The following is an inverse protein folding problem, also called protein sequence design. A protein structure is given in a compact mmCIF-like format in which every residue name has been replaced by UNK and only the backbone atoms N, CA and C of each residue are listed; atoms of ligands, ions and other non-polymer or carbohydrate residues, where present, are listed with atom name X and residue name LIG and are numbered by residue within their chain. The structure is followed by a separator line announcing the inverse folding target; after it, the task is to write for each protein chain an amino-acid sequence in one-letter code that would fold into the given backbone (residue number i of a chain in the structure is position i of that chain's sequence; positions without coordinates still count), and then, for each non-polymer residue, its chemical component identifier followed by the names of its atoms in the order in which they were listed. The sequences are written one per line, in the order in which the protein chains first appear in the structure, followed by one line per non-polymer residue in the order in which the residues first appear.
data_IF_871624133929
#
_entry.id   IF_871624133929
#
_cell.length_a   1.000
_cell.length_b   1.000
_cell.length_c   1.000
_cell.angle_alpha   90.00
_cell.angle_beta   90.00
_cell.angle_gamma   90.00
#
_symmetry.space_group_name_H-M   'P 1'
#
loop_
_entity.id
_entity.type
_entity.pdbx_description
1 polymer ?
#
# COMPACT_ATOMS: atom_id res chain seq x y z
N UNK A 1 8.25 21.90 1.93
CA UNK A 1 8.83 20.60 1.15
C UNK A 1 8.06 19.55 2.09
N UNK A 2 6.52 18.85 1.44
CA UNK A 2 6.08 17.83 1.92
C UNK A 2 6.54 16.98 3.23
N UNK A 3 6.12 16.52 4.87
CA UNK A 3 6.51 15.62 5.49
C UNK A 3 6.73 14.22 5.19
N UNK A 4 5.52 14.08 4.44
CA UNK A 4 5.13 12.90 3.94
C UNK A 4 4.82 12.27 2.31
N UNK A 5 5.43 11.57 1.86
CA UNK A 5 5.11 11.14 0.34
C UNK A 5 3.96 9.71 0.45
N UNK A 6 2.65 10.10 0.26
CA UNK A 6 2.00 8.89 0.06
C UNK A 6 2.22 8.50 -1.42
N UNK A 7 2.80 6.93 -1.42
CA UNK A 7 3.02 6.16 -2.52
C UNK A 7 2.09 5.03 -2.70
N UNK A 8 1.75 4.71 -4.12
CA UNK A 8 1.03 3.29 -4.57
C UNK A 8 1.58 3.42 -5.89
N UNK A 9 1.54 1.58 -5.99
CA UNK A 9 1.87 1.06 -7.44
C UNK A 9 0.08 0.74 -7.85
N UNK A 10 -0.04 1.14 -8.88
CA UNK A 10 -1.51 0.94 -9.57
C UNK A 10 -1.25 0.33 -11.00
N UNK A 11 -2.30 -0.35 -11.22
CA UNK A 11 -2.24 -1.28 -12.68
C UNK A 11 -4.41 -1.52 -12.55
N UNK A 12 -4.81 -1.03 -13.66
CA UNK A 12 -6.15 -1.08 -13.98
C UNK A 12 -7.08 -1.29 -12.53
N UNK A 13 -6.90 -0.02 -11.54
CA UNK A 13 -7.66 -0.33 -10.79
C UNK A 13 -8.10 1.07 -10.32
N UNK A 14 -8.56 1.86 -10.90
CA UNK A 14 -9.61 2.90 -10.93
C UNK A 14 -10.51 2.93 -9.52
N UNK A 15 -11.35 2.26 -9.18
CA UNK A 15 -12.10 1.82 -7.84
C UNK A 15 -11.12 2.18 -6.53
N UNK A 16 -10.32 1.74 -7.00
CA UNK A 16 -9.39 0.53 -5.80
C UNK A 16 -8.55 2.47 -5.40
N UNK A 17 -7.53 3.00 -6.47
CA UNK A 17 -6.84 4.27 -6.23
C UNK A 17 -7.94 5.56 -5.67
N UNK A 18 -8.94 5.60 -6.61
CA UNK A 18 -9.69 6.43 -5.74
C UNK A 18 -10.64 6.59 -4.45
N UNK A 19 -10.41 4.97 -3.51
CA UNK A 19 -10.70 4.99 -2.54
C UNK A 19 -9.62 5.21 -1.79
N UNK A 20 -8.45 4.65 -2.00
CA UNK A 20 -6.98 5.23 -1.05
C UNK A 20 -7.13 6.62 -1.27
N UNK A 21 -7.18 7.31 -2.51
CA UNK A 21 -6.71 8.77 -2.35
C UNK A 21 -8.08 9.41 -1.36
N UNK A 22 -9.00 9.39 -1.52
CA UNK A 22 -10.22 9.73 -0.63
C UNK A 22 -9.78 9.97 0.78
N UNK A 23 -9.47 8.50 1.19
CA UNK A 23 -9.51 8.11 2.20
C UNK A 23 -8.02 9.03 2.76
N UNK A 24 -6.93 8.98 1.66
CA UNK A 24 -5.57 9.87 2.29
C UNK A 24 -6.02 11.53 2.72
N UNK A 25 -7.15 11.88 1.54
CA UNK A 25 -7.33 13.23 1.91
C UNK A 25 -7.78 13.64 2.86
N UNK A 26 -9.13 12.41 3.42
CA UNK A 26 -9.61 12.69 4.45
C UNK A 26 -9.43 12.74 6.20
N UNK A 27 -7.86 11.86 5.97
CA UNK A 27 -7.50 11.49 7.37
C UNK A 27 -5.90 11.84 7.27
N UNK A 28 -5.45 12.65 6.29
CA UNK A 28 -4.15 12.83 6.65
C UNK A 28 -3.83 14.47 7.13
N UNK A 29 -3.02 14.90 8.15
CA UNK A 29 -3.43 15.80 8.48
C UNK A 29 -1.80 16.85 8.62
N UNK A 30 -0.80 16.29 8.10
CA UNK A 30 -0.04 16.60 7.77
C UNK A 30 0.72 17.58 6.53
N UNK A 31 1.74 17.67 6.13
CA UNK A 31 1.66 18.10 4.86
C UNK A 31 2.38 16.95 4.29
N UNK A 32 1.49 16.77 3.05
CA UNK A 32 2.09 15.85 2.16
C UNK A 32 1.59 15.82 1.01
N UNK A 33 2.46 14.96 0.14
CA UNK A 33 2.09 14.72 -1.35
C UNK A 33 1.80 13.24 -1.68
N UNK A 34 0.90 12.92 -2.97
CA UNK A 34 0.31 11.64 -3.77
C UNK A 34 0.78 11.55 -5.25
N UNK A 35 1.66 10.20 -4.99
CA UNK A 35 2.40 9.82 -5.44
C UNK A 35 1.90 8.32 -6.62
N UNK A 36 1.68 8.34 -7.52
CA UNK A 36 0.81 7.31 -8.42
C UNK A 36 1.84 6.67 -9.37
N UNK A 37 2.54 5.24 -9.15
CA UNK A 37 3.09 5.03 -10.19
C UNK A 37 2.11 3.69 -10.80
N UNK A 38 1.58 4.78 -11.67
CA UNK A 38 0.95 3.49 -12.84
C UNK A 38 1.84 2.25 -13.66
N UNK A 39 1.39 1.33 -13.26
CA UNK A 39 2.15 -0.03 -14.28
C UNK A 39 1.52 -0.19 -15.63
N UNK A 40 1.07 0.35 -16.33
CA UNK A 40 0.92 0.77 -17.65
C UNK A 40 -0.92 -0.07 -18.00
N UNK A 41 -1.83 0.76 -17.04
CA UNK A 41 -2.69 0.47 -16.89
C UNK A 41 -3.33 0.90 -18.53
N UNK A 42 -4.22 0.43 -18.80
CA UNK A 42 -5.35 0.74 -19.98
C UNK A 42 -6.09 2.42 -19.82
N UNK A 43 -5.84 3.06 -20.53
CA UNK A 43 -6.37 4.71 -20.41
C UNK A 43 -7.78 4.62 -20.09
N UNK A 44 -8.56 3.74 -20.44
CA UNK A 44 -9.83 3.98 -19.74
C UNK A 44 -9.84 4.13 -18.26
N UNK A 45 -8.92 3.40 -17.80
CA UNK A 45 -8.84 3.05 -16.37
C UNK A 45 -8.19 4.02 -15.63
N UNK A 46 -7.48 5.35 -16.20
CA UNK A 46 -6.85 6.44 -15.34
C UNK A 46 -7.69 7.48 -15.45
N UNK A 47 -8.98 7.58 -16.17
CA UNK A 47 -9.50 8.97 -16.50
C UNK A 47 -9.88 9.74 -15.24
N UNK A 48 -10.55 8.89 -14.21
CA UNK A 48 -10.30 9.66 -12.95
C UNK A 48 -8.80 10.37 -12.14
N UNK A 49 -7.65 9.52 -12.02
CA UNK A 49 -6.31 9.78 -11.26
C UNK A 49 -5.85 10.93 -12.43
N UNK A 50 -5.96 11.06 -13.86
CA UNK A 50 -5.76 11.97 -14.70
C UNK A 50 -6.14 13.39 -14.53
N UNK A 51 -7.64 13.37 -13.77
CA UNK A 51 -8.51 14.68 -13.44
C UNK A 51 -7.51 15.02 -12.12
N UNK A 52 -7.41 14.34 -11.45
CA UNK A 52 -6.48 14.94 -10.15
C UNK A 52 -5.57 15.82 -10.00
N UNK A 53 -5.56 17.33 -10.00
CA UNK A 53 -4.36 17.75 -9.95
C UNK A 53 -2.90 17.70 -8.95
N UNK A 54 -3.81 17.41 -7.66
CA UNK A 54 -2.70 17.11 -6.35
C UNK A 54 -2.13 15.68 -6.60
N UNK A 55 -2.19 15.04 -7.63
CA UNK A 55 -1.45 13.78 -7.03
C UNK A 55 -0.50 13.67 -8.27
N UNK A 56 0.72 13.41 -8.44
CA UNK A 56 1.68 12.95 -8.67
C UNK A 56 1.99 11.71 -9.64
N UNK A 57 1.05 11.59 -10.57
CA UNK A 57 1.16 10.74 -11.62
C UNK A 57 2.00 9.99 -12.29
N UNK A 58 2.59 9.00 -12.50
CA UNK A 58 3.53 8.79 -13.32
C UNK A 58 3.33 7.59 -14.26
N UNK A 59 2.99 7.45 -15.29
CA UNK A 59 2.42 6.76 -16.14
C UNK A 59 3.46 5.76 -17.04
N UNK A 60 4.03 4.43 -16.79
CA UNK A 60 4.40 3.93 -17.59
C UNK A 60 3.82 3.11 -18.64
N UNK A 61 4.95 2.54 -19.44
CA UNK A 61 3.96 2.12 -20.47
C UNK A 61 4.11 0.89 -20.23
N UNK A 62 4.43 -0.05 -19.34
CA UNK A 62 4.49 -1.94 -19.09
C UNK A 62 4.81 -1.80 -17.55
N UNK A 63 4.86 -3.05 -16.93
CA UNK A 63 4.44 -2.96 -15.35
C UNK A 63 5.98 -3.47 -15.37
N UNK A 64 6.04 -2.87 -14.37
CA UNK A 64 7.77 -2.92 -14.63
C UNK A 64 7.71 -3.71 -12.47
N UNK A 65 6.53 -4.26 -12.07
CA UNK A 65 6.43 -4.90 -10.72
C UNK A 65 6.46 -4.23 -9.56
N UNK A 66 5.82 -4.47 -8.82
CA UNK A 66 5.29 -3.75 -7.36
C UNK A 66 6.40 -3.08 -6.72
N UNK A 67 7.87 -3.88 -6.38
CA UNK A 67 9.00 -3.45 -5.65
C UNK A 67 9.53 -2.18 -6.08
N UNK A 68 9.46 -2.82 -7.76
CA UNK A 68 10.30 -1.72 -8.66
C UNK A 68 9.26 -0.40 -8.89
N UNK A 69 8.45 -0.16 -8.45
CA UNK A 69 7.51 0.97 -8.58
C UNK A 69 7.46 1.37 -7.22
N UNK A 70 7.64 0.65 -5.81
CA UNK A 70 7.78 1.17 -4.51
C UNK A 70 9.43 2.58 -4.63
N UNK A 71 10.60 1.75 -5.35
CA UNK A 71 11.57 1.83 -5.42
C UNK A 71 11.97 3.13 -6.42
N UNK A 72 11.07 3.31 -7.46
CA UNK A 72 10.55 4.38 -8.13
C UNK A 72 10.53 5.73 -7.55
N UNK A 73 8.62 5.58 -6.75
CA UNK A 73 8.23 6.69 -6.30
C UNK A 73 9.15 6.70 -4.47
N UNK A 74 9.79 6.02 -4.22
CA UNK A 74 10.81 6.67 -3.18
C UNK A 74 11.91 7.39 -3.65
N UNK A 75 12.23 7.18 -4.82
CA UNK A 75 13.70 8.13 -5.64
C UNK A 75 13.28 10.08 -6.20
N UNK A 76 11.51 9.49 -6.43
CA UNK A 76 11.04 10.93 -6.80
C UNK A 76 10.35 11.59 -5.89
N UNK A 77 9.90 11.12 -4.59
CA UNK A 77 9.90 11.56 -3.56
C UNK A 77 10.23 12.62 -2.70
N UNK A 78 9.51 13.94 -2.32
CA UNK A 78 9.83 14.93 -1.97
C UNK A 78 10.14 15.36 -0.42
N UNK A 79 9.32 14.08 0.41
CA UNK A 79 9.65 14.36 1.26
C UNK A 79 10.19 13.70 2.32
N UNK A 80 10.37 13.64 4.01
CA UNK A 80 11.71 12.42 4.74
C UNK A 80 11.25 11.77 4.70
N UNK A 81 9.34 11.46 4.90
CA UNK A 81 8.98 10.16 5.52
C UNK A 81 8.11 9.77 3.91
N UNK A 82 7.79 8.15 4.05
CA UNK A 82 7.71 7.69 3.10
C UNK A 82 6.29 6.65 3.53
N UNK A 83 5.28 6.53 3.11
CA UNK A 83 4.46 5.43 3.33
C UNK A 83 3.93 5.01 2.03
N UNK A 84 4.31 4.09 1.72
CA UNK A 84 3.94 3.03 0.53
C UNK A 84 2.33 2.11 1.03
N UNK A 85 1.32 2.67 -0.02
CA UNK A 85 -0.01 1.46 0.44
C UNK A 85 0.16 0.75 -0.85
N UNK A 86 -0.37 -0.59 -0.82
CA UNK A 86 -0.99 -1.66 -1.65
C UNK A 86 -2.51 -0.39 -2.41
N UNK A 87 -2.56 -1.00 -3.43
CA UNK A 87 -3.48 0.43 -4.19
C UNK A 87 -5.12 0.18 -3.61
N UNK A 88 -5.46 -1.30 -3.17
CA UNK A 88 -6.22 -1.72 -2.71
C UNK A 88 -6.51 -1.80 -0.91
N UNK A 89 -5.63 -1.38 -0.51
CA UNK A 89 -5.44 -0.50 1.08
C UNK A 89 -6.34 0.70 1.09
N UNK A 90 -7.23 1.38 2.16
CA UNK A 90 -7.35 2.38 2.45
C UNK A 90 -7.15 3.01 3.88
N UNK A 91 -7.12 4.21 4.15
CA UNK A 91 -7.07 4.55 5.62
C UNK A 91 -8.48 4.92 5.88
N UNK A 92 -8.58 4.34 7.66
CA UNK A 92 -9.97 4.44 7.95
C UNK A 92 -10.16 5.28 9.05
N UNK A 93 -9.01 6.09 9.72
CA UNK A 93 -9.57 6.80 10.41
C UNK A 93 -8.42 8.20 10.93
N UNK A 94 -8.32 9.48 11.11
CA UNK A 94 -7.41 10.55 10.93
C UNK A 94 -6.52 9.93 12.19
N UNK A 95 -5.10 11.02 12.48
CA UNK A 95 -3.93 10.18 13.52
C UNK A 95 -3.42 9.31 12.89
N UNK A 96 -2.99 8.96 11.78
CA UNK A 96 -2.55 7.57 11.70
C UNK A 96 -1.04 8.09 11.12
N UNK A 97 -0.69 9.37 10.48
CA UNK A 97 0.10 10.01 9.89
C UNK A 97 1.19 10.01 11.09
N UNK A 98 0.67 10.70 11.95
CA UNK A 98 1.32 11.11 13.24
C UNK A 98 1.84 9.73 13.90
N UNK A 99 0.74 9.25 14.57
CA UNK A 99 1.43 7.93 15.16
C UNK A 99 2.07 7.37 14.55
N UNK A 100 2.25 6.92 13.08
CA UNK A 100 3.78 6.18 12.37
C UNK A 100 4.75 6.95 12.70
N UNK A 101 4.54 8.00 12.42
CA UNK A 101 5.92 9.20 12.61
C UNK A 101 6.57 9.06 13.96
N UNK A 102 5.25 8.98 15.02
CA UNK A 102 5.77 9.05 16.59
C UNK A 102 6.50 7.40 16.98
N UNK A 103 5.55 6.40 16.27
CA UNK A 103 6.43 5.21 16.24
C UNK A 103 7.81 4.93 15.36
N UNK A 104 8.25 5.60 14.49
CA UNK A 104 8.94 5.22 13.58
C UNK A 104 10.39 6.52 14.51
N UNK A 105 9.79 7.10 14.95
CA UNK A 105 10.89 8.08 15.20
C UNK A 105 11.12 8.01 16.83
N UNK A 106 10.29 6.76 18.02
CA UNK A 106 10.91 6.53 19.12
C UNK A 106 11.74 5.62 19.40
N UNK A 107 12.06 5.24 18.38
CA UNK A 107 13.28 4.21 18.92
C UNK A 107 13.86 4.36 16.93
N UNK A 108 15.04 4.88 17.69
CA UNK A 108 16.70 5.25 16.28
C UNK A 108 16.52 3.72 15.74
N UNK A 109 16.40 2.78 16.36
CA UNK A 109 17.09 1.21 15.48
C UNK A 109 15.53 0.95 14.32
N UNK A 110 14.80 1.72 14.44
CA UNK A 110 13.23 1.41 13.58
C UNK A 110 13.72 2.10 12.18
N UNK A 111 13.87 1.38 11.44
CA UNK A 111 13.86 1.71 10.28
C UNK A 111 13.49 1.40 8.94
N UNK A 112 11.92 0.19 9.04
CA UNK A 112 10.85 -0.30 8.31
C UNK A 112 9.99 -0.19 9.47
N UNK A 113 8.65 0.33 9.21
CA UNK A 113 7.61 -0.21 9.68
C UNK A 113 6.31 -1.04 8.74
N UNK A 114 5.97 -2.36 8.84
CA UNK A 114 5.53 -2.76 8.10
C UNK A 114 3.87 -3.79 8.51
N UNK A 115 3.40 -4.51 7.50
CA UNK A 115 2.50 -5.59 8.02
C UNK A 115 3.03 -6.33 8.81
N UNK A 116 2.89 -7.25 9.60
CA UNK A 116 3.02 -9.11 9.97
C UNK A 116 2.70 -9.70 8.57
N UNK A 117 3.13 -10.45 8.07
CA UNK A 117 3.37 -11.13 7.26
C UNK A 117 2.84 -12.54 7.35
N UNK A 118 2.04 -13.59 6.68
CA UNK A 118 1.79 -14.97 7.05
C UNK A 118 2.77 -15.92 7.72
N UNK A 119 3.03 -16.91 7.81
CA UNK A 119 3.76 -17.43 8.96
C UNK A 119 5.28 -17.97 7.86
N UNK A 120 4.75 -17.55 6.11
CA UNK A 120 6.60 -17.67 5.81
C UNK A 120 7.24 -16.83 5.72
N UNK A 121 6.10 -15.29 5.30
CA UNK A 121 7.03 -13.89 5.10
C UNK A 121 6.76 -13.03 6.40
N UNK A 122 7.79 -12.69 6.58
CA UNK A 122 8.03 -11.53 7.52
C UNK A 122 7.22 -10.57 7.86
N UNK A 123 7.06 -9.74 6.51
CA UNK A 123 6.13 -8.39 6.21
C UNK A 123 5.22 -8.89 5.01
N UNK A 124 4.13 -8.32 4.84
CA UNK A 124 2.68 -7.93 3.85
C UNK A 124 2.99 -6.70 3.68
N UNK A 125 2.48 -6.35 2.40
CA UNK A 125 2.83 -5.23 1.32
C UNK A 125 1.73 -4.17 1.61
N UNK A 126 0.65 -4.22 2.41
CA UNK A 126 -0.79 -3.48 2.61
C UNK A 126 -0.27 -2.00 3.30
N UNK A 127 1.20 -1.77 3.56
CA UNK A 127 1.78 -0.75 4.19
C UNK A 127 3.44 -1.30 4.87
N UNK A 128 4.01 0.13 4.00
CA UNK A 128 5.34 0.16 4.28
C UNK A 128 5.48 1.47 4.72
N UNK A 129 5.93 1.80 5.83
CA UNK A 129 6.74 3.03 6.36
C UNK A 129 8.13 2.86 6.90
N UNK A 130 8.69 4.87 6.30
CA UNK A 130 9.84 4.77 6.13
C UNK A 130 10.87 6.04 6.22
N UNK A 131 11.88 6.44 6.56
CA UNK A 131 12.77 7.61 6.16
C UNK A 131 13.66 7.15 4.78
N UNK A 132 13.08 7.98 3.84
CA UNK A 132 13.27 8.05 2.95
C UNK A 132 14.99 7.97 2.52
N UNK A 133 15.53 8.93 2.99
CA UNK A 133 17.58 9.35 2.68
C UNK A 133 17.97 7.88 3.59
N UNK A 134 16.87 6.74 4.63
CA UNK A 134 17.78 6.03 5.02
C UNK A 134 17.80 4.90 3.68
N UNK A 135 16.86 4.93 3.24
CA UNK A 135 16.64 3.74 2.26
C UNK A 135 17.67 4.11 1.14
N UNK A 136 18.01 5.50 0.35
CA UNK A 136 18.51 5.63 -0.34
C UNK A 136 20.29 5.56 -0.31
N UNK A 137 20.45 5.73 0.39
CA UNK A 137 22.05 6.26 1.09
C UNK A 137 22.05 4.52 1.39
N UNK A 138 21.56 3.56 1.42
CA UNK A 138 22.31 2.23 2.63
C UNK A 138 21.16 1.05 1.15
N UNK A 139 21.25 1.50 -0.18
CA UNK A 139 20.99 1.05 -1.69
C UNK A 139 19.47 -0.25 -0.84
N UNK A 140 18.89 0.10 -0.19
CA UNK A 140 17.44 -0.89 0.49
C UNK A 140 16.60 -0.80 -1.12
N UNK A 141 16.41 -2.02 -1.39
CA UNK A 141 15.33 -1.99 -2.64
C UNK A 141 14.06 -3.02 -2.09
N UNK A 142 12.53 -2.75 -2.55
CA UNK A 142 11.88 -3.16 -2.35
C UNK A 142 11.45 -4.35 -3.44
N UNK A 143 12.32 -4.32 -4.45
CA UNK A 143 12.45 -5.57 -5.42
C UNK A 143 11.92 -6.95 -4.92
N UNK A 144 11.19 -7.68 -5.86
CA UNK A 144 11.11 -8.98 -5.82
C UNK A 144 12.55 -9.71 -6.43
N UNK A 145 12.63 -10.82 -5.77
CA UNK A 145 13.82 -11.86 -5.92
C UNK A 145 13.42 -12.84 -6.22
N UNK A 146 13.01 -13.40 -7.88
CA UNK A 146 12.07 -14.54 -7.95
C UNK A 146 12.87 -15.86 -7.13
N UNK A 147 14.23 -15.93 -7.47
CA UNK A 147 15.15 -17.42 -7.31
C UNK A 147 15.41 -17.46 -5.71
N UNK A 148 14.95 -16.19 -5.04
CA UNK A 148 14.14 -16.37 -3.47
C UNK A 148 13.27 -16.79 -3.12
N UNK A 149 12.53 -16.79 -3.71
CA UNK A 149 10.61 -17.28 -3.59
C UNK A 149 9.98 -16.11 -2.43
N UNK A 150 11.12 -14.88 -2.60
CA UNK A 150 10.76 -13.60 -2.02
C UNK A 150 9.16 -13.17 -2.35
N UNK A 151 8.35 -11.90 -0.99
CA UNK A 151 7.61 -11.35 -2.17
C UNK A 151 8.18 -9.68 -1.85
N UNK A 152 7.78 -8.99 -2.30
CA UNK A 152 7.72 -7.61 -2.05
C UNK A 152 8.65 -7.05 -1.19
N UNK A 153 9.25 -6.42 -0.82
CA UNK A 153 10.33 -5.75 0.70
C UNK A 153 10.57 -6.90 1.90
N UNK A 154 10.63 -8.08 1.28
CA UNK A 154 11.66 -9.28 1.82
C UNK A 154 12.97 -9.25 1.88
N UNK A 155 13.28 -8.42 0.50
CA UNK A 155 15.10 -8.22 0.75
C UNK A 155 15.09 -6.96 1.65
N UNK A 156 14.50 -6.14 1.68
CA UNK A 156 14.35 -5.07 2.98
C UNK A 156 14.53 -6.01 4.05
N UNK A 157 13.83 -5.99 4.80
CA UNK A 157 13.08 -6.66 5.61
C UNK A 157 14.71 -7.46 5.78
N UNK A 158 15.45 -8.00 5.52
CA UNK A 158 16.81 -8.89 5.77
C UNK A 158 17.83 -7.89 5.99
N UNK A 159 17.72 -7.19 4.71
CA UNK A 159 19.18 -6.07 4.66
C UNK A 159 19.08 -5.64 5.91
N UNK A 160 17.92 -4.35 6.74
CA UNK A 160 17.70 -3.84 7.56
C UNK A 160 18.04 -4.49 9.21
N UNK A 161 17.93 -6.13 9.20
CA UNK A 161 18.19 -6.54 9.82
C UNK A 161 19.52 -6.99 10.04
N UNK A 162 20.05 -7.45 8.96
CA UNK A 162 21.38 -7.80 8.60
C UNK A 162 22.38 -6.15 9.34
N UNK A 163 21.96 -5.24 9.25
CA UNK A 163 22.72 -3.64 9.67
C UNK A 163 22.70 -3.27 11.12
N UNK A 164 22.06 -4.34 11.90
CA UNK A 164 21.69 -4.24 13.11
C UNK A 164 20.40 -3.96 13.48
N UNK A 165 19.73 -2.95 12.64
CA UNK A 165 18.39 -2.24 12.90
C UNK A 165 17.24 -3.09 13.16
N UNK A 166 15.88 -2.75 13.11
CA UNK A 166 15.06 -3.27 13.69
C UNK A 166 13.90 -2.52 12.53
N UNK A 167 12.57 -3.67 12.09
CA UNK A 167 11.65 -3.63 11.55
C UNK A 167 10.64 -3.79 12.56
N UNK A 168 9.19 -2.73 12.79
CA UNK A 168 8.43 -2.59 13.27
C UNK A 168 7.51 -3.51 12.46
N UNK A 169 6.58 -4.12 13.25
CA UNK A 169 5.10 -5.33 12.60
C UNK A 169 3.93 -4.77 12.90
N UNK A 170 3.17 -4.24 12.04
CA UNK A 170 1.73 -3.59 12.98
C UNK A 170 0.91 -4.91 12.64
N UNK A 171 0.62 -5.21 13.85
CA UNK A 171 -0.73 -6.30 13.88
C UNK A 171 -2.16 -6.52 13.03
N UNK A 172 -2.46 -7.14 12.90
CA UNK A 172 -3.37 -7.66 12.07
C UNK A 172 -4.88 -7.81 13.18
N UNK A 173 -5.60 -6.76 13.51
CA UNK A 173 -6.90 -7.15 14.23
C UNK A 173 -8.31 -7.29 14.06
N UNK A 174 -9.87 -7.19 14.65
CA UNK A 174 -10.74 -7.62 14.74
C UNK A 174 -11.19 -6.96 13.34
N UNK A 175 -11.66 -8.07 12.82
CA UNK A 175 -12.69 -6.81 11.10
C UNK A 175 -13.63 -6.50 11.19
N UNK A 176 -13.74 -5.10 10.99
CA UNK A 176 -14.69 -3.90 11.14
C UNK A 176 -15.65 -4.41 9.83
N UNK A 177 -14.97 -4.40 8.89
CA UNK A 177 -16.05 -4.82 7.63
C UNK A 177 -16.36 -6.78 7.95
N UNK A 178 -17.07 -6.68 7.35
CA UNK A 178 -17.88 -8.31 7.17
C UNK A 178 -17.18 -8.89 5.78
N UNK A 179 -16.17 -8.85 5.72
CA UNK A 179 -15.16 -8.89 4.11
C UNK A 179 -14.20 -9.54 4.52
N UNK A 180 -13.32 -10.03 3.19
CA UNK A 180 -12.46 -11.22 3.40
C UNK A 180 -11.42 -9.44 3.17
N UNK A 181 -10.31 -9.55 4.05
CA UNK A 181 -9.25 -8.50 4.26
C UNK A 181 -8.19 -8.55 5.08
N UNK A 182 -7.48 -7.76 5.76
CA UNK A 182 -6.86 -7.30 6.88
C UNK A 182 -7.44 -6.22 7.27
N UNK A 183 -8.01 -6.34 8.92
CA UNK A 183 -7.50 -4.28 9.56
C UNK A 183 -6.14 -4.77 10.23
N UNK A 184 -5.89 -3.45 9.83
CA UNK A 184 -4.52 -3.26 10.42
C UNK A 184 -4.33 -2.88 11.52
N UNK A 185 -4.15 -2.64 12.82
CA UNK A 185 -3.92 -1.99 13.82
C UNK A 185 -2.22 -0.93 13.86
N UNK A 186 -3.19 0.18 14.40
CA UNK A 186 -2.16 1.27 15.05
C UNK A 186 -2.01 1.59 16.55
N UNK A 187 -1.48 1.41 17.52
CA UNK A 187 -1.99 1.80 18.63
C UNK A 187 -3.07 1.35 19.25
N UNK A 188 -2.90 0.12 18.71
CA UNK A 188 -4.46 -0.85 19.26
C UNK A 188 -5.65 -0.35 18.93
N UNK A 189 -5.78 0.35 17.48
CA UNK A 189 -6.79 0.86 17.01
C UNK A 189 -6.89 0.58 15.13
N UNK A 190 -8.29 -0.26 14.87
CA UNK A 190 -8.25 -0.35 12.89
C UNK A 190 -8.30 1.06 12.59
N UNK A 191 -6.93 0.99 12.09
CA UNK A 191 -6.17 2.25 11.21
C UNK A 191 -6.39 2.05 9.39
N UNK A 192 -5.76 0.70 8.91
CA UNK A 192 -5.92 0.85 7.51
C UNK A 192 -6.45 -0.58 7.42
N UNK A 193 -7.51 -0.76 5.85
CA UNK A 193 -7.94 -1.54 5.47
C UNK A 193 -7.16 -2.18 4.51
N UNK A 194 -7.04 -3.26 4.54
CA UNK A 194 -6.66 -3.73 2.74
C UNK A 194 -7.51 -5.24 2.32
N UNK A 195 -7.98 -4.89 1.27
CA UNK A 195 -8.69 -5.98 0.58
C UNK A 195 -7.90 -7.20 0.15
N UNK A 196 -7.40 -8.38 0.51
CA UNK A 196 -6.87 -9.34 -0.06
C UNK A 196 -7.39 -9.89 -2.04
N UNK A 197 -6.26 -9.27 -2.91
CA UNK A 197 -6.66 -10.68 -4.52
C UNK A 197 -7.91 -9.03 -4.95
N UNK A 198 -7.67 -7.54 -4.41
CA UNK A 198 -8.52 -6.49 -4.84
C UNK A 198 -8.32 -6.13 -6.38
N UNK A 199 -6.98 -6.39 -6.02
CA UNK A 199 -5.74 -5.91 -7.92
C UNK A 199 -6.04 -7.07 -8.57
N UNK A 200 -6.03 -8.01 -8.37
CA UNK A 200 -5.44 -9.81 -9.44
C UNK A 200 -7.09 -10.10 -9.86
N UNK A 201 -8.51 -9.50 -9.58
CA UNK A 201 -9.12 -9.78 -11.07
C UNK A 201 -9.47 -8.78 -11.45
N UNK A 202 -8.92 -8.05 -12.25
CA UNK A 202 -9.39 -7.09 -13.31
C UNK A 202 -8.86 -7.38 -14.48
N UNK A 203 -9.95 -6.33 -15.38
CA UNK A 203 -10.07 -6.90 -16.49
C UNK A 203 -8.54 -7.27 -17.54
N UNK A 204 -7.46 -7.33 -17.15
CA UNK A 204 -6.16 -6.56 -17.79
C UNK A 204 -5.39 -8.12 -16.80
N UNK A 205 -6.24 -8.65 -15.84
CA UNK A 205 -5.03 -9.47 -15.02
C UNK A 205 -5.15 -10.78 -15.70
N UNK A 206 -3.42 -11.44 -15.92
CA UNK A 206 -3.91 -12.53 -16.71
C UNK A 206 -4.29 -14.01 -15.92
N UNK A 207 -4.76 -13.55 -14.67
CA UNK A 207 -4.67 -14.75 -13.66
C UNK A 207 -6.78 -14.27 -13.66
N UNK A 208 -7.54 -13.44 -14.28
CA UNK A 208 -8.36 -13.77 -14.56
C UNK A 208 -8.94 -14.60 -14.82
N UNK A 209 -8.30 -15.81 -15.89
CA UNK A 209 -9.16 -16.76 -16.42
C UNK A 209 -8.78 -17.47 -15.45
N UNK A 210 -8.45 -17.57 -14.34
CA UNK A 210 -8.35 -19.00 -13.29
C UNK A 210 -9.88 -18.44 -12.74
N UNK A 211 -10.60 -19.63 -12.34
CA UNK A 211 -11.78 -19.15 -11.18
C UNK A 211 -11.47 -19.46 -9.88
N UNK A 212 -10.47 -19.76 -9.58
CA UNK A 212 -9.68 -19.68 -8.18
C UNK A 212 -7.90 -19.32 -8.48
N UNK A 213 -8.18 -18.67 -7.15
CA UNK A 213 -6.85 -17.97 -6.73
C UNK A 213 -6.34 -18.33 -5.48
N UNK A 214 -5.66 -19.23 -5.16
CA UNK A 214 -5.81 -19.74 -3.78
C UNK A 214 -6.65 -20.28 -2.89
N UNK A 215 -7.56 -20.96 -3.96
CA UNK A 215 -8.72 -21.64 -3.11
C UNK A 215 -10.15 -20.23 -3.21
N UNK A 216 -9.92 -18.81 -3.53
CA UNK A 216 -11.05 -18.55 -3.62
C UNK A 216 -11.03 -17.64 -4.58
N UNK A 217 -12.64 -17.98 -4.61
CA UNK A 217 -13.55 -17.84 -6.16
C UNK A 217 -13.65 -16.64 -6.16
N UNK A 218 -13.49 -16.63 -7.63
CA UNK A 218 -14.21 -15.26 -8.41
C UNK A 218 -15.51 -14.37 -7.93
N UNK A 219 -16.33 -15.16 -8.05
CA UNK A 219 -17.78 -14.63 -7.17
C UNK A 219 -17.80 -14.51 -5.79
N UNK A 220 -16.86 -14.79 -5.13
CA UNK A 220 -16.26 -14.59 -4.01
C UNK A 220 -16.11 -13.24 -3.98
N UNK A 221 -14.72 -13.19 -4.46
CA UNK A 221 -14.19 -11.48 -4.56
C UNK A 221 -15.29 -10.70 -4.98
N UNK A 222 -15.72 -10.92 -6.32
CA UNK A 222 -16.74 -9.11 -6.42
C UNK A 222 -18.12 -9.35 -5.50
N UNK A 223 -18.66 -10.39 -4.93
CA UNK A 223 -19.33 -10.55 -4.09
C UNK A 223 -18.69 -9.08 -2.51
N UNK A 224 -17.76 -9.68 -1.74
CA UNK A 224 -16.86 -9.05 -1.19
C UNK A 224 -16.67 -7.51 -1.11
N UNK A 225 -16.53 -7.30 -2.26
CA UNK A 225 -15.66 -5.75 -3.11
C UNK A 225 -17.05 -4.91 -3.03
N UNK A 226 -18.14 -5.77 -3.36
CA UNK A 226 -19.55 -4.85 -3.55
C UNK A 226 -19.73 -4.55 -2.40
N UNK A 227 -19.88 -5.48 -1.41
CA UNK A 227 -20.17 -5.30 0.02
C UNK A 227 -19.12 -4.20 0.78
N UNK A 228 -17.55 -4.19 0.39
CA UNK A 228 -16.78 -3.67 1.37
C UNK A 228 -17.24 -1.82 0.82
N UNK A 229 -17.56 -1.58 -0.91
CA UNK A 229 -18.06 -0.45 -1.81
C UNK A 229 -19.69 -0.08 -1.12
N UNK A 230 -20.33 -0.70 -0.15
CA UNK A 230 -21.67 -0.64 0.40
C UNK A 230 -21.66 -0.06 1.64
N UNK A 231 -20.53 -0.33 1.97
CA UNK A 231 -20.30 -0.06 3.78
C UNK A 231 -19.87 1.40 3.95
N UNK A 232 -21.35 1.53 5.08
CA UNK A 232 -21.38 3.21 4.95
C UNK A 232 -20.18 3.73 5.39
N UNK A 233 -19.25 3.39 6.44
CA UNK A 233 -18.34 3.96 6.09
C UNK A 233 -17.06 4.42 4.72
N UNK A 234 -17.12 3.62 4.03
CA UNK A 234 -16.50 3.79 2.05
C UNK A 234 -17.41 4.82 2.00
N UNK A 235 -18.81 4.55 1.32
CA UNK A 235 -19.87 5.01 1.56
C UNK A 235 -19.19 6.89 1.71
N UNK A 236 -18.84 7.06 2.71
CA UNK A 236 -18.57 7.81 3.88
C UNK A 236 -17.28 8.90 3.12
N UNK A 237 -16.23 7.75 3.00
CA UNK A 237 -14.90 8.10 2.47
C UNK A 237 -14.65 8.87 0.96
N UNK A 238 -15.75 8.08 0.22
CA UNK A 238 -15.99 8.43 -1.17
C UNK A 238 -17.17 9.87 -2.00
N UNK A 239 -17.65 10.07 -0.67
CA UNK A 239 -18.14 11.27 -0.64
C UNK A 239 -17.35 12.65 -0.76
#
# INVERSE_FOLDING_TARGET
MPELSVITANIDSPEWAELLVKSIRKFTSIDYEIIIIDNGSLPKNLIWLEKQEDIKLIKLSSNIGHGNAMDLGTQISRSKYVAFFDVDSHVQRPGWDKELIELYSGDDKIKLIGVIGPEHKPLHPPLFFYEKEFILENNISFKYLPRLSTDTAQKAYWDILNMGFKVERLEKGEKIYNCIGDEIHLNGKSTIYHMWYGTRFNENNPDKKKDKLDGYALEEHFKNKKQLFEHPKVIEILK
#
